data_IF_311741078565
#
_entry.id   IF_311741078565
#
_cell.length_a   1.000
_cell.length_b   1.000
_cell.length_c   1.000
_cell.angle_alpha   90.00
_cell.angle_beta   90.00
_cell.angle_gamma   90.00
#
_symmetry.space_group_name_H-M   'P 1'
#
loop_
_entity.id
_entity.type
_entity.pdbx_description
1 polymer ?
#
# COMPACT_ATOMS: atom_id res chain seq x y z
N UNK A 1 -24.66 31.30 11.25
CA UNK A 1 -23.29 31.93 10.38
C UNK A 1 -22.02 30.75 10.68
N UNK A 2 -21.47 30.60 9.41
CA UNK A 2 -20.79 30.09 9.44
C UNK A 2 -19.27 30.57 9.28
N UNK A 3 -18.98 30.12 10.12
CA UNK A 3 -17.47 30.82 10.23
C UNK A 3 -16.38 30.69 9.02
N UNK A 4 -15.74 31.24 7.90
CA UNK A 4 -14.47 31.38 7.39
C UNK A 4 -13.47 29.67 7.47
N UNK A 5 -13.02 29.40 8.90
CA UNK A 5 -12.73 28.00 9.38
C UNK A 5 -13.14 26.89 8.76
N UNK A 6 -15.00 27.25 9.29
CA UNK A 6 -15.78 25.88 8.39
C UNK A 6 -15.62 25.84 7.06
N UNK A 7 -16.20 26.74 6.54
CA UNK A 7 -15.95 27.09 5.15
C UNK A 7 -14.51 26.44 4.37
N UNK A 8 -13.58 26.33 5.06
CA UNK A 8 -12.28 26.36 4.60
C UNK A 8 -11.71 24.43 4.84
N UNK A 9 -12.37 24.01 6.27
CA UNK A 9 -12.47 22.90 6.31
C UNK A 9 -13.28 21.88 5.36
N UNK A 10 -14.59 22.69 5.39
CA UNK A 10 -15.36 21.62 4.31
C UNK A 10 -14.88 21.67 2.89
N UNK A 11 -13.75 22.69 2.16
CA UNK A 11 -13.38 23.14 1.14
C UNK A 11 -12.62 22.01 0.64
N UNK A 12 -11.26 21.87 1.53
CA UNK A 12 -10.34 21.23 1.54
C UNK A 12 -10.79 19.34 1.94
N UNK A 13 -11.72 19.32 2.18
CA UNK A 13 -12.71 17.68 2.25
C UNK A 13 -13.36 17.53 1.14
N UNK A 14 -13.88 18.54 0.24
CA UNK A 14 -14.09 18.21 -1.29
C UNK A 14 -13.15 18.34 -2.11
N UNK A 15 -12.35 18.99 -1.90
CA UNK A 15 -11.17 18.92 -3.13
C UNK A 15 -10.49 17.51 -2.84
N UNK A 16 -10.52 16.98 -1.57
CA UNK A 16 -9.55 15.41 -1.80
C UNK A 16 -10.42 14.35 -2.10
N UNK A 17 -11.87 14.39 -2.12
CA UNK A 17 -12.48 13.11 -2.39
C UNK A 17 -12.55 12.79 -3.60
N UNK A 18 -12.02 13.24 -4.76
CA UNK A 18 -12.02 12.58 -5.76
C UNK A 18 -10.47 11.44 -5.75
N UNK A 19 -9.84 11.82 -4.65
CA UNK A 19 -8.63 11.22 -4.40
C UNK A 19 -8.26 9.68 -3.71
N UNK A 20 -9.59 10.09 -2.84
CA UNK A 20 -10.22 8.79 -2.41
C UNK A 20 -10.49 7.74 -2.66
N UNK A 21 -9.66 6.17 -2.81
CA UNK A 21 -10.46 5.10 -4.03
C UNK A 21 -11.75 4.85 -3.66
N UNK A 22 -12.63 4.45 -4.09
CA UNK A 22 -14.30 3.97 -3.63
C UNK A 22 -14.37 2.67 -2.23
N UNK A 23 -13.04 1.97 -2.77
CA UNK A 23 -12.75 0.82 -1.44
C UNK A 23 -12.68 1.71 -0.14
N UNK A 24 -12.16 2.78 0.13
CA UNK A 24 -12.01 3.10 1.34
C UNK A 24 -12.76 3.75 1.54
N UNK A 25 -13.84 4.40 0.82
CA UNK A 25 -15.02 5.03 1.40
C UNK A 25 -15.94 4.17 1.72
N UNK A 26 -16.12 2.87 1.21
CA UNK A 26 -16.67 1.64 1.48
C UNK A 26 -16.28 1.16 3.00
N UNK A 27 -15.23 1.09 2.87
CA UNK A 27 -14.42 0.52 4.55
C UNK A 27 -14.97 1.21 5.31
N UNK A 28 -14.78 3.11 5.03
CA UNK A 28 -14.81 4.05 6.03
C UNK A 28 -16.30 4.16 6.38
N UNK A 29 -16.99 3.63 5.74
CA UNK A 29 -18.93 3.28 5.88
C UNK A 29 -19.51 2.25 6.61
N UNK A 30 -18.39 1.35 6.08
CA UNK A 30 -19.25 -0.41 6.45
C UNK A 30 -18.45 -0.22 8.53
N UNK A 31 -17.29 0.83 8.68
CA UNK A 31 -16.64 0.82 10.11
C UNK A 31 -17.51 1.01 11.09
N UNK A 32 -18.69 0.22 11.73
CA UNK A 32 -18.93 0.51 13.01
C UNK A 32 -17.62 1.04 14.06
N UNK A 33 -18.25 2.41 14.73
CA UNK A 33 -17.31 2.84 15.19
C UNK A 33 -16.53 2.17 16.35
N UNK A 34 -15.47 2.54 16.10
CA UNK A 34 -14.97 2.05 17.08
C UNK A 34 -14.79 2.60 18.58
N UNK A 35 -15.00 1.70 19.45
CA UNK A 35 -15.81 1.81 20.75
C UNK A 35 -14.02 2.48 21.23
N UNK A 36 -13.35 1.83 21.25
CA UNK A 36 -11.49 1.70 21.48
C UNK A 36 -11.00 2.74 20.77
N UNK A 37 -11.56 3.72 20.55
CA UNK A 37 -10.72 5.22 19.65
C UNK A 37 -9.77 4.97 18.50
N UNK A 38 -9.39 3.15 18.05
CA UNK A 38 -8.07 3.29 17.10
C UNK A 38 -8.31 4.07 16.10
N UNK A 39 -7.61 4.30 15.41
CA UNK A 39 -7.50 5.05 13.94
C UNK A 39 -6.32 4.28 13.16
N UNK A 40 -7.47 4.29 12.07
CA UNK A 40 -6.88 3.41 10.65
C UNK A 40 -5.89 4.47 9.63
N UNK A 41 -4.91 4.86 9.49
CA UNK A 41 -3.89 5.65 8.78
C UNK A 41 -3.61 4.50 7.59
N UNK A 42 -3.99 5.33 6.15
CA UNK A 42 -3.81 5.19 5.06
C UNK A 42 -3.02 5.18 4.47
N UNK A 43 -2.10 4.87 3.56
CA UNK A 43 -0.92 5.32 3.06
C UNK A 43 -1.07 5.09 1.49
N UNK A 44 -1.02 5.61 0.52
CA UNK A 44 -1.28 5.30 -0.81
C UNK A 44 -0.23 5.85 -1.44
N UNK A 45 0.35 4.81 -1.98
CA UNK A 45 1.61 5.06 -3.08
C UNK A 45 1.04 5.49 -4.57
N UNK A 46 0.66 6.60 -4.77
CA UNK A 46 0.50 7.27 -6.17
C UNK A 46 1.48 7.70 -6.86
N UNK A 47 1.59 7.39 -8.10
CA UNK A 47 2.38 7.74 -8.87
C UNK A 47 3.64 6.33 -9.07
N UNK A 48 2.90 5.14 -8.86
CA UNK A 48 3.82 4.16 -8.55
C UNK A 48 5.04 3.34 -8.08
N UNK A 49 4.92 1.87 -7.03
CA UNK A 49 5.95 1.43 -6.95
C UNK A 49 6.01 0.39 -7.51
N UNK A 50 7.37 0.06 -7.11
CA UNK A 50 8.12 -1.33 -8.00
C UNK A 50 7.96 -2.21 -6.72
N UNK A 51 6.75 -2.68 -6.52
CA UNK A 51 5.85 -3.52 -5.68
C UNK A 51 6.87 -4.76 -5.63
N UNK A 52 7.23 -5.14 -7.02
CA UNK A 52 8.35 -6.69 -7.47
C UNK A 52 9.19 -6.09 -6.42
N UNK A 53 9.92 -5.15 -6.62
CA UNK A 53 10.90 -4.45 -5.35
C UNK A 53 10.78 -4.13 -4.18
N UNK A 54 9.67 -4.03 -3.77
CA UNK A 54 9.19 -3.86 -2.45
C UNK A 54 9.32 -5.25 -1.81
N UNK A 55 8.64 -6.04 -1.99
CA UNK A 55 8.24 -7.26 -1.33
C UNK A 55 8.71 -8.26 -2.47
N UNK A 56 10.11 -8.73 -2.62
CA UNK A 56 10.68 -9.25 -3.18
C UNK A 56 10.56 -11.20 -3.59
N UNK A 57 10.47 -11.71 -4.48
CA UNK A 57 9.90 -12.99 -4.85
C UNK A 57 11.67 -13.24 -4.62
N UNK A 58 12.37 -13.50 -4.26
CA UNK A 58 13.88 -13.74 -4.56
C UNK A 58 13.84 -15.43 -4.69
N UNK A 59 13.13 -16.15 -4.39
CA UNK A 59 13.15 -17.64 -4.76
C UNK A 59 12.47 -18.21 -6.29
N UNK A 60 11.73 -17.02 -6.58
CA UNK A 60 11.03 -17.48 -8.45
C UNK A 60 12.11 -16.88 -9.46
N UNK A 61 11.79 -18.13 -10.40
CA UNK A 61 12.92 -18.26 -11.55
C UNK A 61 12.51 -16.56 -12.12
N UNK A 62 11.08 -16.56 -12.70
CA UNK A 62 10.57 -15.35 -13.09
C UNK A 62 11.49 -14.01 -12.94
N UNK A 63 11.26 -13.79 -11.90
CA UNK A 63 12.01 -12.55 -10.80
C UNK A 63 13.50 -12.69 -11.99
N UNK A 64 14.15 -13.46 -10.90
CA UNK A 64 15.43 -13.64 -11.68
C UNK A 64 15.61 -13.69 -13.19
N UNK A 65 14.98 -14.21 -14.21
CA UNK A 65 14.97 -14.00 -15.26
C UNK A 65 14.43 -12.81 -16.25
N UNK A 66 13.56 -12.08 -15.55
CA UNK A 66 13.07 -10.86 -16.00
C UNK A 66 13.54 -9.33 -15.82
N UNK A 67 14.20 -9.83 -14.28
CA UNK A 67 14.38 -8.70 -13.67
C UNK A 67 16.46 -8.50 -13.63
N UNK A 68 16.98 -8.53 -14.63
CA UNK A 68 18.12 -9.07 -14.14
C UNK A 68 18.79 -7.85 -13.99
N UNK A 69 18.65 -6.42 -14.19
CA UNK A 69 19.62 -5.51 -13.93
C UNK A 69 19.15 -5.18 -12.42
N UNK A 70 17.94 -4.90 -12.16
CA UNK A 70 17.30 -4.38 -10.59
C UNK A 70 17.18 -5.59 -9.74
N UNK A 71 17.64 -6.96 -9.98
CA UNK A 71 17.53 -8.18 -8.73
C UNK A 71 18.19 -7.82 -7.57
N UNK A 72 17.42 -7.98 -6.33
CA UNK A 72 18.05 -8.34 -5.62
C UNK A 72 18.27 -9.41 -5.22
N UNK A 73 19.27 -10.14 -4.25
CA UNK A 73 19.80 -11.23 -3.94
C UNK A 73 18.94 -11.49 -2.62
N UNK A 74 19.12 -13.10 -2.19
CA UNK A 74 18.67 -12.74 -0.95
C UNK A 74 19.50 -12.52 -0.17
N UNK A 75 20.65 -12.21 0.03
CA UNK A 75 21.26 -11.68 1.00
C UNK A 75 21.19 -10.23 0.91
N UNK A 76 21.10 -9.64 0.33
CA UNK A 76 20.42 -8.14 0.55
C UNK A 76 19.39 -8.03 0.73
N UNK A 77 18.71 -9.02 1.15
CA UNK A 77 16.75 -8.56 1.59
C UNK A 77 16.97 -8.96 3.34
N UNK A 78 15.67 -7.88 3.88
CA UNK A 78 14.98 -8.38 5.15
C UNK A 78 13.80 -9.57 4.95
N UNK A 79 14.45 -10.59 5.80
CA UNK A 79 14.04 -12.12 5.05
C UNK A 79 12.60 -11.76 5.71
N UNK A 80 11.53 -12.26 4.92
CA UNK A 80 9.96 -12.86 5.24
C UNK A 80 10.25 -14.10 5.80
N UNK A 81 10.38 -14.70 4.55
CA UNK A 81 10.38 -16.76 4.52
C UNK A 81 11.36 -17.23 3.69
N UNK A 82 11.29 -18.40 3.49
CA UNK A 82 12.34 -18.90 2.38
C UNK A 82 12.03 -18.67 1.31
N UNK A 83 11.08 -18.16 0.36
CA UNK A 83 10.65 -17.24 -0.96
C UNK A 83 10.77 -16.11 -1.07
N UNK A 84 10.54 -15.63 -0.11
CA UNK A 84 10.04 -13.98 -0.29
C UNK A 84 11.14 -13.09 0.77
N UNK A 85 11.38 -11.68 0.55
CA UNK A 85 12.12 -10.66 1.38
C UNK A 85 11.80 -9.62 1.21
N UNK A 86 12.01 -8.52 2.17
CA UNK A 86 11.57 -7.01 1.88
C UNK A 86 12.91 -6.24 1.75
N UNK A 87 12.31 -5.36 0.34
CA UNK A 87 13.80 -4.22 -0.02
C UNK A 87 14.84 -3.57 1.24
N UNK A 88 15.66 -3.80 1.30
CA UNK A 88 16.75 -3.86 2.34
C UNK A 88 16.54 -1.83 3.08
N UNK A 89 15.97 -1.00 2.71
CA UNK A 89 15.51 -0.04 3.57
C UNK A 89 14.24 -0.12 3.47
N UNK A 90 13.75 -1.25 3.61
CA UNK A 90 12.79 -1.51 4.77
C UNK A 90 12.93 -2.41 6.14
N UNK A 91 13.95 -1.83 6.75
CA UNK A 91 14.55 -2.02 8.01
C UNK A 91 13.56 -2.62 8.86
N UNK A 92 12.93 -1.53 9.42
CA UNK A 92 12.02 -1.05 10.41
C UNK A 92 10.89 -2.14 10.03
N UNK A 93 10.24 -2.29 8.94
CA UNK A 93 9.11 -3.13 8.19
C UNK A 93 9.42 -4.49 9.24
N UNK A 94 10.88 -4.89 8.52
CA UNK A 94 11.17 -5.88 9.46
C UNK A 94 11.04 -6.18 10.74
N UNK A 95 11.55 -5.46 11.30
CA UNK A 95 10.99 -5.57 12.72
C UNK A 95 9.58 -5.61 13.59
N UNK A 96 8.48 -4.65 12.88
CA UNK A 96 7.55 -5.03 12.74
C UNK A 96 6.39 -6.35 12.80
N UNK A 97 7.29 -6.98 11.48
CA UNK A 97 7.16 -8.43 11.13
C UNK A 97 7.00 -9.53 11.94
N UNK A 98 8.68 -9.29 12.38
CA UNK A 98 8.92 -9.85 13.50
C UNK A 98 8.14 -9.96 14.58
N UNK A 99 7.65 -8.71 14.96
CA UNK A 99 7.22 -8.16 15.88
C UNK A 99 5.32 -8.30 16.22
N UNK A 100 5.10 -9.17 14.88
CA UNK A 100 3.95 -9.65 14.61
C UNK A 100 2.67 -8.67 14.46
N UNK A 101 3.51 -7.47 13.84
CA UNK A 101 2.68 -6.58 13.62
C UNK A 101 2.28 -5.92 12.26
N UNK A 102 2.87 -6.59 11.71
CA UNK A 102 2.91 -6.24 10.24
C UNK A 102 2.21 -7.55 9.59
N UNK A 103 1.14 -6.97 8.87
CA UNK A 103 0.90 -8.51 6.97
C UNK A 103 1.50 -8.00 5.75
N UNK A 104 2.19 -8.75 5.31
CA UNK A 104 2.32 -8.61 3.83
C UNK A 104 0.82 -9.48 2.55
N UNK A 105 0.45 -8.64 2.52
CA UNK A 105 -1.11 -9.16 1.37
C UNK A 105 -0.36 -9.37 -0.04
N UNK A 106 0.37 -10.53 -0.67
CA UNK A 106 0.27 -10.44 -1.76
C UNK A 106 -0.29 -11.10 -3.17
N UNK A 107 -0.64 -11.09 -4.07
CA UNK A 107 -1.23 -11.14 -5.38
C UNK A 107 -2.86 -10.70 -5.07
N UNK A 108 -2.90 -9.37 -4.59
CA UNK A 108 -3.97 -8.28 -4.78
C UNK A 108 -4.01 -7.61 -6.06
N UNK A 109 -5.28 -7.69 -6.85
CA UNK A 109 -5.79 -7.27 -7.90
C UNK A 109 -6.85 -6.94 -7.99
N UNK A 110 -7.43 -6.54 -9.19
CA UNK A 110 -8.88 -6.53 -9.76
C UNK A 110 -8.56 -7.36 -11.38
N UNK A 111 -10.24 -7.46 -11.94
CA UNK A 111 -10.32 -7.89 -12.73
C UNK A 111 -10.39 -7.11 -14.10
N UNK A 112 -10.06 -7.42 -14.99
CA UNK A 112 -9.24 -6.49 -16.24
C UNK A 112 -8.50 -5.24 -16.46
N UNK A 113 -7.76 -5.57 -15.25
CA UNK A 113 -6.66 -4.35 -14.65
C UNK A 113 -6.55 -3.39 -16.41
N UNK A 114 -6.59 -2.28 -15.55
CA UNK A 114 -5.63 -0.96 -16.81
C UNK A 114 -4.53 -0.84 -16.81
N UNK A 115 -3.58 -0.39 -17.69
CA UNK A 115 -2.13 0.34 -17.62
C UNK A 115 -2.12 1.05 -17.24
N UNK A 116 -3.15 2.03 -17.06
CA UNK A 116 -3.08 3.56 -16.35
C UNK A 116 -3.39 3.51 -15.12
N UNK A 117 -2.39 4.23 -14.56
CA UNK A 117 -1.68 4.49 -13.41
C UNK A 117 -3.49 4.72 -12.40
N UNK A 118 -3.87 6.10 -13.33
CA UNK A 118 -5.34 6.81 -12.89
C UNK A 118 -6.48 6.14 -13.21
N UNK A 119 -6.84 5.10 -14.14
CA UNK A 119 -7.81 4.35 -13.90
C UNK A 119 -8.01 3.38 -12.88
N UNK A 120 -6.62 2.65 -12.55
CA UNK A 120 -6.15 1.81 -11.49
C UNK A 120 -6.61 2.15 -10.36
N UNK A 121 -6.14 3.83 -9.95
CA UNK A 121 -6.83 4.27 -8.60
C UNK A 121 -8.24 4.32 -8.39
N UNK A 122 -8.61 4.28 -9.67
CA UNK A 122 -10.37 5.16 -8.92
C UNK A 122 -11.18 3.78 -8.97
N UNK A 123 -10.46 2.55 -8.99
CA UNK A 123 -11.19 1.40 -8.44
C UNK A 123 -11.14 0.98 -7.37
#
# INVERSE_FOLDING_TARGET
MHSRRDFLKRASLVALAPTVPAFLVRAARAAVPDKDGRILVVIQLDGGNDGINTVVPFADEGYARYRKALRLTKGQLVKVNDSVGLHPAMGDAGQLLEGGRLAILQAVGYSNPSRSHFESMAV
#
